data_IF_345191428994
#
_entry.id   IF_345191428994
#
_cell.length_a   1.000
_cell.length_b   1.000
_cell.length_c   1.000
_cell.angle_alpha   90.00
_cell.angle_beta   90.00
_cell.angle_gamma   90.00
#
_symmetry.space_group_name_H-M   'P 1'
#
loop_
_entity.id
_entity.type
_entity.pdbx_description
1 polymer ?
#
# COMPACT_ATOMS: atom_id res chain seq x y z
N UNK A 1 -11.55 9.73 23.70
CA UNK A 1 -10.02 10.91 22.86
C UNK A 1 -10.68 11.03 21.57
N UNK A 2 -10.64 12.03 21.00
CA UNK A 2 -10.31 12.69 19.40
C UNK A 2 -9.35 13.35 18.77
N UNK A 3 -8.82 12.76 18.07
CA UNK A 3 -7.35 13.36 17.22
C UNK A 3 -7.07 13.79 15.93
N UNK A 4 -6.74 14.98 15.61
CA UNK A 4 -7.14 15.14 14.03
C UNK A 4 -5.49 15.30 13.54
N UNK A 5 -5.13 14.43 12.82
CA UNK A 5 -4.18 13.73 11.73
C UNK A 5 -3.00 13.44 12.93
N UNK A 6 -2.98 12.73 13.87
CA UNK A 6 -2.21 12.69 14.78
C UNK A 6 -0.55 12.34 14.79
N UNK A 7 -0.67 11.31 13.31
CA UNK A 7 0.41 10.81 12.49
C UNK A 7 1.06 12.15 11.52
N UNK A 8 0.92 12.94 11.40
CA UNK A 8 1.25 14.22 10.35
C UNK A 8 2.53 14.32 10.44
N UNK A 9 3.44 14.47 9.51
CA UNK A 9 4.60 14.70 9.62
C UNK A 9 5.52 13.97 10.19
N UNK A 10 4.99 12.75 10.72
CA UNK A 10 5.88 11.72 11.68
C UNK A 10 6.40 10.81 10.49
N UNK A 11 7.90 10.17 10.90
CA UNK A 11 8.42 9.24 9.99
C UNK A 11 7.57 8.09 10.77
N UNK A 12 7.59 6.55 9.87
CA UNK A 12 7.22 5.67 9.76
C UNK A 12 7.12 5.02 11.36
N UNK A 13 8.60 5.02 11.82
CA UNK A 13 8.22 4.84 13.47
C UNK A 13 7.77 5.57 14.27
N UNK A 14 7.41 6.91 14.06
CA UNK A 14 7.04 8.08 15.12
C UNK A 14 5.42 7.41 14.63
N UNK A 15 4.81 7.40 13.61
CA UNK A 15 3.27 7.02 13.40
C UNK A 15 2.98 5.65 14.01
N UNK A 16 3.94 4.38 14.02
CA UNK A 16 3.67 3.28 14.97
C UNK A 16 3.32 3.03 16.32
N UNK A 17 4.18 4.57 16.80
CA UNK A 17 4.37 4.60 18.19
C UNK A 17 3.10 5.18 18.61
N UNK A 18 2.74 5.79 17.86
CA UNK A 18 1.28 7.31 18.25
C UNK A 18 0.17 5.90 17.88
N UNK A 19 0.53 4.97 17.16
CA UNK A 19 -0.59 3.39 16.88
C UNK A 19 -0.70 3.01 18.20
N UNK A 20 0.77 2.29 18.67
CA UNK A 20 0.60 1.70 19.76
C UNK A 20 0.11 2.53 21.33
N UNK A 21 0.16 3.89 21.28
CA UNK A 21 -0.65 4.74 22.27
C UNK A 21 -2.15 4.70 22.17
N UNK A 22 -2.29 4.77 20.77
CA UNK A 22 -3.83 4.53 20.60
C UNK A 22 -4.37 2.99 21.19
N UNK A 23 -3.96 2.01 21.05
CA UNK A 23 -3.71 0.79 21.43
C UNK A 23 -4.11 0.75 22.72
N UNK A 24 -2.61 1.34 23.36
CA UNK A 24 -3.16 1.26 24.76
C UNK A 24 -3.70 1.57 25.67
N UNK A 25 -4.29 2.98 24.76
CA UNK A 25 -5.64 3.44 25.39
C UNK A 25 -7.15 2.84 25.30
N UNK A 26 -7.12 2.46 23.94
CA UNK A 26 -8.67 1.41 23.76
C UNK A 26 -8.34 0.11 24.72
N UNK A 27 -7.45 0.05 25.07
CA UNK A 27 -6.86 -1.47 26.28
C UNK A 27 -7.81 -1.05 27.47
N UNK A 28 -7.52 0.44 28.02
CA UNK A 28 -8.45 0.79 29.33
C UNK A 28 -9.36 0.91 29.30
N UNK A 29 -10.68 1.05 27.89
CA UNK A 29 -11.63 0.97 28.12
C UNK A 29 -12.16 2.63 26.78
N UNK A 30 -10.71 3.17 26.57
CA UNK A 30 -11.12 4.92 26.00
C UNK A 30 -11.64 4.75 24.54
N UNK A 31 -12.50 4.60 24.44
CA UNK A 31 -13.19 5.03 22.87
C UNK A 31 -12.22 6.53 22.25
N UNK A 32 -11.49 6.03 21.19
CA UNK A 32 -10.76 6.87 20.34
C UNK A 32 -11.36 6.94 19.22
N UNK A 33 -11.20 8.45 18.74
CA UNK A 33 -11.66 8.66 17.49
C UNK A 33 -10.89 9.63 16.55
N UNK A 34 -10.10 8.58 15.70
CA UNK A 34 -8.89 9.48 15.19
C UNK A 34 -9.44 9.73 13.24
N UNK A 35 -8.95 11.03 13.31
CA UNK A 35 -9.06 11.52 11.57
C UNK A 35 -7.96 11.76 11.20
N UNK A 36 -7.76 10.52 9.58
CA UNK A 36 -6.72 10.61 8.94
C UNK A 36 -6.97 10.12 7.70
N UNK A 37 -6.24 10.97 6.96
CA UNK A 37 -6.15 10.99 4.94
C UNK A 37 -5.32 9.67 4.80
N UNK A 38 -4.37 9.29 5.49
CA UNK A 38 -3.94 7.86 4.85
C UNK A 38 -4.38 6.27 5.31
N UNK A 39 -4.83 5.50 4.18
CA UNK A 39 -5.52 4.46 4.33
C UNK A 39 -4.70 3.48 5.00
N UNK A 40 -3.75 3.74 4.16
CA UNK A 40 -2.54 2.55 4.45
C UNK A 40 -2.27 2.17 6.20
N UNK A 41 -1.88 3.35 7.06
CA UNK A 41 -2.50 3.50 8.13
C UNK A 41 -3.19 2.18 9.14
N UNK A 42 -4.76 3.30 8.29
CA UNK A 42 -5.70 3.09 8.76
C UNK A 42 -6.10 1.49 8.64
N UNK A 43 -5.64 0.93 7.83
CA UNK A 43 -6.44 -0.89 7.63
C UNK A 43 -5.64 -1.54 8.14
N UNK A 44 -4.54 -1.38 8.77
CA UNK A 44 -4.04 -2.39 10.31
C UNK A 44 -4.26 -2.09 11.62
N UNK A 45 -4.78 -0.78 11.74
CA UNK A 45 -4.56 0.28 13.26
C UNK A 45 -5.96 0.30 13.34
N UNK A 46 -6.94 0.54 12.70
CA UNK A 46 -8.61 0.78 13.30
C UNK A 46 -9.46 -0.25 13.39
N UNK A 47 -10.29 -0.28 14.21
CA UNK A 47 -11.45 -1.80 14.31
C UNK A 47 -12.75 -1.29 12.98
N UNK A 48 -12.73 0.55 12.85
CA UNK A 48 -14.17 0.86 12.51
C UNK A 48 -13.61 2.30 11.63
N UNK A 49 -14.34 1.93 10.38
CA UNK A 49 -14.19 3.21 9.46
C UNK A 49 -15.72 4.02 9.17
N UNK A 50 -15.50 5.56 9.35
CA UNK A 50 -16.39 6.41 8.73
C UNK A 50 -16.39 7.20 7.57
N UNK A 51 -17.05 7.09 6.38
CA UNK A 51 -16.49 8.08 5.59
C UNK A 51 -17.46 9.37 5.53
N UNK A 52 -17.29 10.56 5.59
CA UNK A 52 -17.76 11.49 5.85
C UNK A 52 -17.68 12.48 3.72
N UNK A 53 -18.91 12.53 3.43
CA UNK A 53 -18.97 13.72 1.86
C UNK A 53 -19.58 14.37 2.34
N UNK A 54 -19.15 16.13 1.92
CA UNK A 54 -19.84 17.16 2.54
C UNK A 54 -20.93 17.38 3.26
N UNK A 55 -20.29 16.76 4.60
CA UNK A 55 -20.83 16.77 6.24
C UNK A 55 -21.74 15.81 6.62
N UNK A 56 -21.96 14.85 5.52
CA UNK A 56 -22.77 13.34 6.08
C UNK A 56 -22.07 12.59 5.75
N UNK A 57 -22.29 11.20 6.35
CA UNK A 57 -22.00 9.79 6.78
C UNK A 57 -22.58 9.62 5.46
N UNK A 58 -21.67 8.86 4.32
CA UNK A 58 -21.69 8.07 3.09
C UNK A 58 -21.59 6.41 3.73
N UNK A 59 -20.56 6.29 4.56
CA UNK A 59 -20.55 5.10 4.84
C UNK A 59 -19.80 4.95 6.47
N UNK A 60 -20.23 3.55 6.73
CA UNK A 60 -19.86 3.29 8.19
C UNK A 60 -19.52 2.30 8.29
N UNK A 61 -18.62 1.10 8.32
CA UNK A 61 -18.77 -0.15 9.14
C UNK A 61 -17.50 -0.58 9.56
N UNK A 62 -16.83 -1.99 9.48
CA UNK A 62 -15.77 -2.53 10.13
C UNK A 62 -14.69 -2.48 8.93
N UNK A 63 -13.52 -2.13 9.38
CA UNK A 63 -12.36 -1.52 8.58
C UNK A 63 -12.23 -2.39 7.42
N UNK A 64 -12.09 -3.59 7.42
CA UNK A 64 -12.36 -5.01 5.79
C UNK A 64 -13.34 -4.60 5.41
N UNK A 65 -14.23 -4.09 5.51
CA UNK A 65 -15.34 -4.31 4.64
C UNK A 65 -15.46 -3.14 3.92
N UNK A 66 -15.29 -1.62 4.90
CA UNK A 66 -14.90 -0.75 4.16
C UNK A 66 -13.87 -0.55 2.68
N UNK A 67 -12.69 -1.21 3.36
CA UNK A 67 -11.31 -0.88 2.69
C UNK A 67 -11.85 -2.18 1.11
N UNK A 68 -12.23 -3.36 1.41
CA UNK A 68 -12.72 -3.92 0.48
C UNK A 68 -13.36 -3.63 -0.76
N UNK A 69 -14.19 -2.29 -0.26
CA UNK A 69 -15.34 -1.55 -1.41
C UNK A 69 -14.45 -0.50 -2.41
N UNK A 70 -13.19 -1.00 -2.93
CA UNK A 70 -12.29 -0.35 -3.66
C UNK A 70 -13.68 0.81 -4.60
N UNK A 71 -14.30 0.52 -5.37
CA UNK A 71 -15.33 1.41 -5.97
C UNK A 71 -15.68 2.61 -5.19
N UNK A 72 -16.18 2.12 -4.14
CA UNK A 72 -16.56 3.77 -3.01
C UNK A 72 -15.77 4.64 -3.03
N UNK A 73 -14.11 3.88 -2.96
CA UNK A 73 -12.74 5.33 -2.92
C UNK A 73 -13.14 5.93 -4.33
N UNK A 74 -13.19 5.44 -5.22
CA UNK A 74 -12.73 6.21 -6.38
C UNK A 74 -14.36 7.05 -6.66
N UNK A 75 -15.21 6.52 -6.36
CA UNK A 75 -16.97 7.28 -6.54
C UNK A 75 -16.63 8.43 -5.85
N UNK A 76 -16.05 8.72 -4.74
CA UNK A 76 -16.17 9.74 -3.47
C UNK A 76 -14.65 10.43 -3.86
N UNK A 77 -13.50 10.24 -4.75
CA UNK A 77 -12.09 10.95 -5.00
C UNK A 77 -11.21 10.35 -3.93
N UNK A 78 -11.71 9.20 -3.03
CA UNK A 78 -10.44 9.19 -1.74
C UNK A 78 -9.29 7.30 -2.64
N UNK A 79 -8.97 7.63 -2.35
CA UNK A 79 -7.47 6.49 -2.37
C UNK A 79 -7.78 5.45 -1.28
N UNK A 80 -8.09 3.88 -1.81
CA UNK A 80 -7.98 3.08 -0.60
C UNK A 80 -6.92 2.45 -0.88
N UNK A 81 -6.62 1.74 0.50
CA UNK A 81 -4.91 1.05 0.15
C UNK A 81 -4.61 0.48 -0.82
N UNK A 82 -3.02 0.47 -1.25
CA UNK A 82 -2.93 0.27 -2.48
C UNK A 82 -2.55 -1.28 -2.46
N UNK A 83 -2.65 -2.15 -1.56
CA UNK A 83 -2.92 -3.75 -1.86
C UNK A 83 -4.76 -4.10 -1.79
N UNK A 84 -5.10 -3.04 -1.19
CA UNK A 84 -6.60 -3.11 -1.52
C UNK A 84 -7.19 -3.53 -3.55
N UNK A 85 -6.66 -1.99 -3.61
CA UNK A 85 -6.67 -1.84 -5.15
C UNK A 85 -6.18 -3.21 -6.01
N UNK A 86 -4.76 -3.25 -5.70
CA UNK A 86 -4.15 -4.71 -6.32
C UNK A 86 -4.73 -6.00 -6.47
N UNK A 87 -5.49 -5.82 -5.61
CA UNK A 87 -6.52 -7.38 -4.95
C UNK A 87 -7.74 -7.54 -5.76
N UNK A 88 -8.25 -6.25 -5.83
CA UNK A 88 -9.35 -6.02 -6.78
C UNK A 88 -9.13 -5.85 -7.93
N UNK A 89 -8.13 -5.53 -8.45
CA UNK A 89 -7.60 -5.69 -9.62
C UNK A 89 -7.73 -7.12 -10.29
N UNK A 90 -7.49 -8.24 -9.37
CA UNK A 90 -7.26 -9.42 -9.35
C UNK A 90 -8.94 -10.48 -9.25
N UNK A 91 -9.07 -9.74 -8.57
CA UNK A 91 -10.61 -10.04 -8.30
C UNK A 91 -11.59 -10.02 -9.65
N UNK A 92 -11.46 -8.92 -10.25
CA UNK A 92 -11.67 -8.11 -11.53
C UNK A 92 -11.47 -9.22 -12.92
N UNK A 93 -10.09 -9.51 -12.75
CA UNK A 93 -9.70 -10.61 -13.70
C UNK A 93 -9.97 -12.13 -13.25
N UNK A 94 -11.09 -12.73 -12.43
CA UNK A 94 -11.72 -13.63 -11.77
C UNK A 94 -10.34 -14.32 -11.41
N UNK A 95 -9.44 -13.78 -10.84
CA UNK A 95 -8.23 -14.76 -10.14
C UNK A 95 -8.54 -15.33 -8.99
N UNK A 96 -9.13 -14.19 -8.06
CA UNK A 96 -9.49 -14.10 -6.74
C UNK A 96 -10.75 -14.44 -6.50
N UNK A 97 -11.33 -14.36 -5.46
CA UNK A 97 -12.94 -14.25 -4.71
C UNK A 97 -12.92 -12.44 -4.17
N UNK A 98 -14.04 -11.93 -4.01
CA UNK A 98 -13.94 -10.84 -3.06
C UNK A 98 -13.78 -10.82 -2.14
N UNK A 99 -13.74 -12.04 -1.24
CA UNK A 99 -13.25 -12.12 0.14
C UNK A 99 -11.80 -12.10 0.79
N UNK A 100 -11.26 -12.51 -0.53
CA UNK A 100 -10.06 -12.92 -0.64
C UNK A 100 -9.37 -11.56 -0.84
N UNK A 101 -10.39 -10.17 -1.84
CA UNK A 101 -9.54 -8.99 -1.58
C UNK A 101 -8.52 -8.54 -0.12
N UNK A 102 -7.43 -8.04 -0.46
CA UNK A 102 -6.38 -7.93 1.07
C UNK A 102 -6.45 -6.49 0.97
N UNK A 103 -6.74 -5.90 2.46
CA UNK A 103 -6.69 -4.75 2.66
C UNK A 103 -5.97 -4.46 3.57
N UNK A 104 -4.85 -4.89 3.98
CA UNK A 104 -3.34 -5.04 4.85
C UNK A 104 -2.50 -5.16 3.58
N UNK A 105 -0.85 -4.88 3.73
CA UNK A 105 0.57 -6.01 3.12
C UNK A 105 0.13 -6.94 3.54
N UNK A 106 0.37 -7.33 4.89
CA UNK A 106 0.40 -8.87 5.43
C UNK A 106 -0.63 -10.02 4.82
N UNK A 107 -1.43 -9.17 4.33
CA UNK A 107 -3.01 -10.03 3.56
C UNK A 107 -2.45 -10.33 2.20
N UNK A 108 -2.01 -9.11 1.88
CA UNK A 108 -1.35 -8.78 0.20
C UNK A 108 0.01 -9.75 0.18
N UNK A 109 0.92 -9.75 0.79
CA UNK A 109 2.33 -10.86 0.97
C UNK A 109 1.13 -12.15 0.62
N UNK A 110 0.30 -12.55 1.53
CA UNK A 110 0.28 -14.03 1.82
C UNK A 110 -1.00 -14.43 0.87
N UNK A 111 -1.21 -13.36 0.10
CA UNK A 111 -2.17 -13.78 -1.23
C UNK A 111 -1.25 -13.76 -2.10
N UNK A 112 -0.05 -13.08 -2.32
CA UNK A 112 1.15 -13.11 -3.51
C UNK A 112 1.60 -14.66 -3.68
N UNK A 113 2.27 -14.84 -2.31
CA UNK A 113 3.00 -15.99 -1.77
C UNK A 113 2.21 -17.29 -2.56
N UNK A 114 0.61 -17.76 -1.94
CA UNK A 114 0.03 -18.33 -2.43
C UNK A 114 -0.52 -18.60 -3.93
N UNK A 115 -0.44 -17.33 -4.55
CA UNK A 115 -0.71 -17.59 -6.23
C UNK A 115 0.89 -17.62 -6.72
N UNK A 116 1.72 -17.24 -6.55
CA UNK A 116 2.92 -17.75 -6.89
C UNK A 116 3.73 -18.90 -7.25
N UNK A 117 3.21 -19.79 -6.38
CA UNK A 117 3.71 -21.39 -6.64
C UNK A 117 2.81 -22.23 -7.45
N UNK A 118 2.95 -21.60 -8.46
CA UNK A 118 2.79 -21.65 -10.30
C UNK A 118 2.97 -20.70 -11.04
N UNK A 119 4.01 -19.79 -10.80
CA UNK A 119 4.73 -18.66 -11.01
C UNK A 119 6.57 -19.22 -10.79
N UNK A 120 6.85 -19.77 -12.22
CA UNK A 120 8.31 -19.89 -12.19
C UNK A 120 8.97 -18.18 -12.17
N UNK A 121 10.17 -18.62 -11.21
CA UNK A 121 10.39 -17.36 -10.70
C UNK A 121 11.03 -16.03 -12.15
N UNK A 122 10.73 -15.24 -12.02
CA UNK A 122 11.08 -14.53 -13.43
C UNK A 122 12.44 -14.48 -13.02
N UNK A 123 12.89 -15.02 -14.05
CA UNK A 123 14.95 -15.13 -14.25
C UNK A 123 15.42 -13.98 -13.81
N UNK A 124 16.44 -13.94 -12.82
CA UNK A 124 17.01 -13.05 -11.68
C UNK A 124 17.83 -12.28 -12.58
N UNK A 125 17.00 -11.03 -12.55
CA UNK A 125 17.90 -9.69 -12.99
C UNK A 125 19.38 -9.55 -12.38
N UNK A 126 20.65 -9.91 -13.35
CA UNK A 126 21.72 -10.18 -13.23
C UNK A 126 21.89 -8.32 -12.60
N UNK A 127 23.04 -9.00 -10.93
CA UNK A 127 23.26 -7.47 -10.56
C UNK A 127 23.78 -6.13 -11.81
N UNK A 128 22.97 -4.96 -11.70
CA UNK A 128 23.65 -3.86 -12.22
C UNK A 128 25.61 -3.96 -11.96
N UNK A 129 26.07 -4.09 -12.92
CA UNK A 129 27.46 -3.44 -12.33
C UNK A 129 27.67 -2.30 -13.23
N UNK A 130 27.95 -1.33 -12.37
CA UNK A 130 28.12 0.42 -12.43
C UNK A 130 30.19 -0.37 -12.34
N UNK A 131 30.75 0.71 -13.66
CA UNK A 131 32.24 1.04 -13.49
C UNK A 131 32.42 2.10 -13.60
N UNK A 132 32.87 2.87 -12.27
CA UNK A 132 33.48 4.00 -11.99
C UNK A 132 34.41 4.88 -12.84
N UNK A 133 34.86 4.23 -13.70
CA UNK A 133 36.30 5.00 -14.85
C UNK A 133 35.48 5.68 -15.75
N UNK A 134 35.56 6.60 -15.62
CA UNK A 134 35.53 8.04 -17.35
C UNK A 134 34.08 8.46 -17.27
N UNK A 135 33.46 8.98 -16.17
CA UNK A 135 32.26 9.97 -16.01
C UNK A 135 31.40 10.19 -16.93
N UNK A 136 30.88 8.91 -17.57
CA UNK A 136 29.44 8.20 -18.56
C UNK A 136 29.45 7.07 -18.04
N UNK A 137 28.44 6.68 -17.17
CA UNK A 137 27.83 5.26 -16.63
C UNK A 137 27.44 4.88 -18.35
N UNK A 138 28.23 3.71 -18.68
CA UNK A 138 28.02 3.02 -19.90
C UNK A 138 26.93 1.36 -19.39
N UNK A 139 25.53 1.32 -19.81
CA UNK A 139 24.58 0.14 -19.48
C UNK A 139 24.80 -0.96 -20.11
N UNK A 140 25.04 -2.08 -20.13
CA UNK A 140 25.52 -3.25 -21.35
C UNK A 140 24.74 -4.37 -20.63
N UNK A 141 23.55 -4.36 -21.28
CA UNK A 141 22.47 -5.43 -20.94
C UNK A 141 22.76 -6.74 -22.07
N UNK A 142 23.79 -7.81 -21.43
CA UNK A 142 23.96 -9.11 -21.87
C UNK A 142 22.89 -9.97 -21.88
N UNK A 143 22.08 -9.71 -22.51
CA UNK A 143 20.51 -11.10 -22.71
C UNK A 143 20.29 -10.77 -24.31
N UNK A 144 19.77 -12.17 -24.37
CA UNK A 144 19.23 -13.19 -25.80
C UNK A 144 17.91 -11.64 -26.62
N UNK A 145 18.13 -10.73 -26.85
CA UNK A 145 17.02 -9.82 -27.01
C UNK A 145 18.19 -8.90 -27.93
N UNK A 146 17.98 -8.45 -28.88
CA UNK A 146 18.71 -7.52 -29.52
C UNK A 146 19.14 -6.22 -28.85
N UNK A 147 20.48 -5.67 -28.49
CA UNK A 147 21.08 -4.83 -27.51
C UNK A 147 20.37 -3.75 -27.59
N UNK A 148 19.39 -2.85 -26.96
CA UNK A 148 18.76 -1.06 -26.45
C UNK A 148 19.95 -0.90 -25.64
N UNK A 149 20.46 0.08 -26.36
CA UNK A 149 21.21 1.36 -25.60
C UNK A 149 20.56 2.24 -25.19
N UNK A 150 20.03 2.14 -23.85
CA UNK A 150 19.13 3.15 -22.62
C UNK A 150 20.58 3.95 -22.25
N UNK A 151 20.43 5.41 -22.89
CA UNK A 151 21.31 5.95 -22.62
C UNK A 151 20.42 7.25 -21.39
N UNK A 152 21.24 6.76 -20.08
CA UNK A 152 20.51 7.60 -18.90
C UNK A 152 21.21 8.81 -18.56
N UNK A 153 21.20 10.09 -18.99
CA UNK A 153 22.18 11.45 -18.74
C UNK A 153 21.66 12.00 -17.08
N UNK A 154 22.94 11.59 -16.33
CA UNK A 154 22.90 12.21 -14.94
C UNK A 154 23.48 14.07 -15.35
N UNK A 155 22.58 14.27 -14.85
CA UNK A 155 22.67 15.80 -14.40
C UNK A 155 23.47 15.87 -12.92
N UNK A 156 24.42 16.20 -12.46
CA UNK A 156 25.24 16.66 -11.14
C UNK A 156 24.37 18.02 -11.19
N UNK A 157 23.86 18.06 -10.01
CA UNK A 157 22.95 19.49 -9.12
C UNK A 157 24.23 19.88 -9.21
#
# INVERSE_FOLDING_TARGET
LVLDEPTAALDPLGKEAVFQIVELLKKQGMTVLLVEHETEDMAAQVDRVIILDHGRIIYRGETRDVFQEVPLFSKYHLRPPEVAEFGWRLYEKRLISKDEVPVTEEEGVALIKRLLPSMAPPSTINAIKVDKSEGKGKIIQSGNAAPQEVMIEVKDL
#
